data_IF_830342721064
#
_entry.id   IF_830342721064
#
_cell.length_a   1.000
_cell.length_b   1.000
_cell.length_c   1.000
_cell.angle_alpha   90.00
_cell.angle_beta   90.00
_cell.angle_gamma   90.00
#
_symmetry.space_group_name_H-M   'P 1'
#
loop_
_entity.id
_entity.type
_entity.pdbx_description
1 polymer ?
#
# COMPACT_ATOMS: atom_id res chain seq x y z
N UNK A 1 43.56 3.39 2.05
CA UNK A 1 43.61 4.78 2.69
C UNK A 1 42.76 5.44 1.94
N UNK A 2 42.16 6.16 2.12
CA UNK A 2 40.95 7.17 1.57
C UNK A 2 41.82 7.93 0.67
N UNK A 3 41.24 8.67 -0.48
CA UNK A 3 42.07 9.67 -1.02
C UNK A 3 41.39 10.94 -1.20
N UNK A 4 41.87 11.92 -0.29
CA UNK A 4 41.09 12.97 -0.46
C UNK A 4 40.14 13.67 -1.80
N UNK A 5 39.44 14.30 -1.28
CA UNK A 5 38.37 14.60 -2.41
C UNK A 5 39.00 16.01 -3.27
N UNK A 6 38.26 15.97 -4.01
CA UNK A 6 38.41 16.71 -5.14
C UNK A 6 39.18 18.79 -4.71
N UNK A 7 39.96 19.07 -5.05
CA UNK A 7 40.50 20.42 -4.99
C UNK A 7 40.01 21.48 -5.88
N UNK A 8 39.71 22.72 -5.19
CA UNK A 8 39.26 23.68 -6.15
C UNK A 8 37.75 23.87 -6.72
N UNK A 9 38.02 22.83 -8.19
CA UNK A 9 37.10 23.25 -9.04
C UNK A 9 35.68 22.85 -8.74
N UNK A 10 35.36 21.47 -8.26
CA UNK A 10 34.83 19.94 -7.64
C UNK A 10 34.00 20.46 -6.48
N UNK A 11 34.84 21.39 -5.64
CA UNK A 11 33.87 21.98 -4.39
C UNK A 11 33.08 23.09 -4.82
N UNK A 12 33.60 23.57 -5.91
CA UNK A 12 32.55 25.13 -6.06
C UNK A 12 30.85 24.61 -6.85
N UNK A 13 31.80 23.73 -7.81
CA UNK A 13 30.54 22.78 -8.48
C UNK A 13 29.77 22.21 -7.60
N UNK A 14 30.04 21.28 -6.52
CA UNK A 14 29.44 20.21 -6.45
C UNK A 14 28.65 21.43 -4.94
N UNK A 15 29.25 22.48 -4.53
CA UNK A 15 27.96 23.72 -3.71
C UNK A 15 26.98 24.11 -4.47
N UNK A 16 27.32 24.49 -5.72
CA UNK A 16 26.73 24.83 -6.60
C UNK A 16 25.05 23.49 -6.70
N UNK A 17 25.75 22.57 -6.72
CA UNK A 17 24.39 21.74 -7.26
C UNK A 17 23.82 21.70 -5.49
N UNK A 18 24.13 21.67 -4.68
CA UNK A 18 23.73 21.71 -3.35
C UNK A 18 23.11 22.59 -3.37
N UNK A 19 23.55 23.90 -3.93
CA UNK A 19 22.63 24.96 -3.49
C UNK A 19 21.17 25.16 -4.70
N UNK A 20 21.09 24.76 -6.10
CA UNK A 20 20.49 24.24 -6.91
C UNK A 20 19.43 23.07 -5.88
N UNK A 21 19.65 21.84 -5.81
CA UNK A 21 18.89 20.76 -4.95
C UNK A 21 18.13 21.23 -3.78
N UNK A 22 18.69 22.49 -2.93
CA UNK A 22 18.18 23.41 -2.26
C UNK A 22 16.63 23.89 -2.47
N UNK A 23 17.01 24.51 -3.30
CA UNK A 23 16.14 25.48 -4.00
C UNK A 23 15.20 24.94 -4.61
N UNK A 24 15.48 23.68 -5.75
CA UNK A 24 14.10 22.87 -6.51
C UNK A 24 13.40 22.51 -4.97
N UNK A 25 13.78 21.56 -4.23
CA UNK A 25 13.31 20.91 -3.15
C UNK A 25 12.20 22.22 -2.31
N UNK A 26 12.69 22.94 -1.78
CA UNK A 26 12.28 24.73 -1.08
C UNK A 26 10.84 24.86 -2.18
N UNK A 27 11.09 25.04 -3.49
CA UNK A 27 10.10 25.20 -4.62
C UNK A 27 8.99 23.92 -5.04
N UNK A 28 9.65 22.62 -5.02
CA UNK A 28 8.44 21.74 -4.54
C UNK A 28 7.68 21.58 -3.09
N UNK A 29 8.41 21.48 -2.31
CA UNK A 29 7.56 21.83 -0.97
C UNK A 29 6.52 22.96 -1.04
N UNK A 30 6.93 24.16 -1.45
CA UNK A 30 6.00 25.24 -1.60
C UNK A 30 4.68 24.83 -2.93
N UNK A 31 4.50 24.00 -3.93
CA UNK A 31 3.89 23.82 -4.58
C UNK A 31 2.98 22.46 -3.94
N UNK A 32 3.56 21.66 -3.36
CA UNK A 32 2.89 20.77 -2.50
C UNK A 32 2.32 21.66 -1.33
N UNK A 33 2.21 22.49 -1.12
CA UNK A 33 1.50 23.05 0.41
C UNK A 33 0.44 23.93 -0.28
N UNK A 34 0.50 24.74 -1.85
CA UNK A 34 -0.23 25.67 -2.57
C UNK A 34 -1.38 24.33 -2.77
N UNK A 35 -0.99 23.10 -3.51
CA UNK A 35 -2.04 22.06 -4.19
C UNK A 35 -2.77 21.28 -2.77
N UNK A 36 -1.84 21.37 -1.76
CA UNK A 36 -2.49 20.80 -0.39
C UNK A 36 -3.82 21.89 0.13
N UNK A 37 -3.59 23.32 0.09
CA UNK A 37 -4.31 24.21 0.54
C UNK A 37 -5.89 24.46 -0.31
N UNK A 38 -5.25 23.92 -1.73
CA UNK A 38 -6.60 24.49 -2.74
C UNK A 38 -7.07 22.93 -2.69
N UNK A 39 -6.93 21.60 -2.70
CA UNK A 39 -7.42 20.42 -2.07
C UNK A 39 -7.92 20.54 -0.69
N UNK A 40 -9.56 20.51 -1.00
CA UNK A 40 -10.22 20.74 0.77
C UNK A 40 -10.00 19.58 1.47
N UNK A 41 -10.59 19.76 2.57
CA UNK A 41 -10.20 18.43 3.38
C UNK A 41 -10.81 17.16 3.02
N UNK A 42 -10.17 15.83 3.06
CA UNK A 42 -10.92 14.20 2.55
C UNK A 42 -12.50 14.35 3.53
N UNK A 43 -12.88 13.59 2.96
CA UNK A 43 -14.12 13.23 4.13
C UNK A 43 -13.79 12.06 5.04
N UNK A 44 -14.52 12.48 6.40
CA UNK A 44 -13.89 12.02 7.42
C UNK A 44 -14.46 10.63 7.73
N UNK A 45 -13.28 9.61 7.55
CA UNK A 45 -13.79 7.90 7.31
C UNK A 45 -13.98 7.59 6.18
N UNK A 46 -13.71 8.24 5.24
CA UNK A 46 -13.26 7.81 3.87
C UNK A 46 -12.12 7.79 2.92
N UNK A 47 -11.76 6.97 2.52
CA UNK A 47 -10.64 7.11 1.28
C UNK A 47 -11.48 7.23 0.00
N UNK A 48 -10.64 8.51 -0.40
CA UNK A 48 -10.55 9.06 -1.68
C UNK A 48 -10.38 8.18 -2.85
N UNK A 49 -9.83 7.67 -2.79
CA UNK A 49 -9.18 6.03 -3.83
C UNK A 49 -10.27 5.16 -3.89
N UNK A 50 -11.10 4.85 -2.92
CA UNK A 50 -11.94 3.34 -2.33
C UNK A 50 -13.60 4.77 -2.47
N UNK A 51 -13.75 5.77 -2.46
CA UNK A 51 -14.77 6.15 -2.58
C UNK A 51 -15.71 6.03 -3.27
N UNK A 52 -16.87 5.57 -3.49
CA UNK A 52 -17.68 4.61 -4.91
C UNK A 52 -17.17 3.71 -5.59
N UNK A 53 -16.67 3.01 -5.04
CA UNK A 53 -16.26 1.72 -5.86
C UNK A 53 -16.80 0.74 -5.08
N UNK A 54 -18.03 -0.47 -5.73
CA UNK A 54 -18.57 -1.33 -5.08
C UNK A 54 -17.67 -2.17 -5.35
N UNK A 55 -17.23 -2.91 -4.37
CA UNK A 55 -16.15 -4.32 -4.65
C UNK A 55 -17.08 -5.75 -5.29
N UNK A 56 -16.76 -6.30 -6.30
CA UNK A 56 -17.58 -7.37 -6.69
C UNK A 56 -17.20 -8.39 -6.06
N UNK A 57 -18.11 -9.80 -6.21
CA UNK A 57 -17.48 -11.21 -5.55
C UNK A 57 -16.76 -11.52 -5.85
N UNK A 58 -15.38 -11.27 -4.08
CA UNK A 58 -14.33 -12.15 -4.15
C UNK A 58 -14.56 -13.30 -4.16
N UNK A 59 -13.88 -14.08 -5.65
CA UNK A 59 -13.49 -15.80 -4.93
C UNK A 59 -12.66 -16.12 -3.97
N UNK A 60 -13.17 -17.32 -3.11
CA UNK A 60 -12.06 -17.94 -2.02
C UNK A 60 -11.28 -18.50 -2.27
N UNK A 61 -9.98 -17.78 -2.27
CA UNK A 61 -9.06 -18.46 -3.22
C UNK A 61 -8.37 -20.26 -2.35
N UNK A 62 -9.16 -20.73 -1.47
CA UNK A 62 -8.98 -21.84 -1.19
C UNK A 62 -10.10 -22.63 -1.36
N UNK A 63 -10.84 -22.60 -1.82
CA UNK A 63 -12.86 -22.94 -2.26
C UNK A 63 -12.34 -24.30 -2.90
N UNK A 64 -11.43 -24.34 -4.36
CA UNK A 64 -11.25 -25.60 -4.58
C UNK A 64 -10.46 -26.24 -4.26
N UNK A 65 -9.92 -26.59 -3.58
CA UNK A 65 -9.14 -27.62 -2.38
C UNK A 65 -10.35 -28.37 -1.64
N UNK A 66 -11.46 -27.78 -1.22
CA UNK A 66 -12.52 -27.99 -0.16
C UNK A 66 -13.50 -29.35 -0.60
N UNK A 67 -13.73 -29.20 -2.06
CA UNK A 67 -14.72 -30.32 -2.68
C UNK A 67 -14.08 -31.46 -2.70
N UNK A 68 -13.47 -31.76 -1.78
CA UNK A 68 -13.11 -33.51 -1.97
C UNK A 68 -14.42 -33.87 -0.79
N UNK A 69 -15.09 -35.04 -1.11
CA UNK A 69 -16.55 -35.13 -0.31
C UNK A 69 -15.53 -35.79 0.88
N UNK A 70 -15.78 -35.08 2.43
CA UNK A 70 -16.00 -36.09 3.30
C UNK A 70 -17.47 -37.17 3.09
N UNK A 71 -16.82 -38.34 2.57
CA UNK A 71 -17.80 -39.68 2.51
C UNK A 71 -18.34 -39.69 3.89
N UNK A 72 -20.09 -39.20 3.99
CA UNK A 72 -20.40 -39.60 5.38
C UNK A 72 -21.53 -40.45 5.34
N UNK A 73 -20.58 -41.92 5.13
CA UNK A 73 -21.36 -42.75 5.14
C UNK A 73 -19.96 -43.52 6.29
N UNK A 74 -20.97 -43.63 7.19
CA UNK A 74 -21.04 -44.54 8.83
C UNK A 74 -20.97 -43.39 9.70
N UNK A 75 -22.41 -43.87 10.36
CA UNK A 75 -23.13 -44.83 11.20
C UNK A 75 -24.25 -44.28 11.20
N UNK A 76 -25.34 -44.94 10.34
CA UNK A 76 -26.81 -45.32 10.88
C UNK A 76 -26.81 -46.35 10.47
N UNK A 77 -27.12 -47.13 12.69
CA UNK A 77 -28.21 -48.28 12.35
C UNK A 77 -27.85 -48.58 13.73
N UNK A 78 -29.04 -48.99 14.54
CA UNK A 78 -29.33 -49.71 15.28
C UNK A 78 -29.03 -49.35 17.10
N UNK A 79 -29.96 -48.99 17.50
CA UNK A 79 -30.79 -49.31 18.77
C UNK A 79 -32.60 -49.77 18.91
N UNK A 80 -33.26 -50.03 17.99
CA UNK A 80 -34.74 -49.81 18.43
C UNK A 80 -35.36 -50.37 19.60
N UNK A 81 -36.25 -49.73 20.43
CA UNK A 81 -36.53 -49.51 21.89
C UNK A 81 -37.18 -51.21 22.47
N UNK A 82 -36.54 -50.77 24.02
CA UNK A 82 -37.37 -51.67 24.83
C UNK A 82 -37.44 -50.39 25.88
N UNK A 83 -38.27 -50.04 26.46
CA UNK A 83 -39.19 -50.48 26.81
C UNK A 83 -39.46 -50.17 28.38
#
# INVERSE_FOLDING_TARGET
MATRGPLGRGKRERERARVEKQKQKAVRRDEAKQRRSQTGPNEPGVDPDIAGIVPGPQANPWLDDLDEPADDSKTSDNDEGRG
#
